data_IF_278619130381
#
_entry.id   IF_278619130381
#
_cell.length_a   1.000
_cell.length_b   1.000
_cell.length_c   1.000
_cell.angle_alpha   90.00
_cell.angle_beta   90.00
_cell.angle_gamma   90.00
#
_symmetry.space_group_name_H-M   'P 1'
#
loop_
_entity.id
_entity.type
_entity.pdbx_description
1 polymer ?
#
# COMPACT_ATOMS: atom_id res chain seq x y z
N UNK A 1 13.31 2.50 -7.31
CA UNK A 1 13.14 1.28 -6.03
C UNK A 1 13.15 2.15 -4.59
N UNK A 2 12.70 1.08 -3.70
CA UNK A 2 12.57 1.88 -2.44
C UNK A 2 13.06 1.08 -1.22
N UNK A 3 13.75 1.70 -0.55
CA UNK A 3 15.17 1.19 0.31
C UNK A 3 14.12 1.54 1.67
N UNK A 4 14.41 -0.12 2.27
CA UNK A 4 14.07 -0.54 3.83
C UNK A 4 15.54 -0.72 4.48
N UNK A 5 16.03 -0.45 4.80
CA UNK A 5 17.31 -0.17 5.95
C UNK A 5 18.85 -0.35 4.78
N UNK A 6 19.08 -1.14 4.70
CA UNK A 6 20.16 -1.41 3.52
C UNK A 6 19.91 -1.74 2.89
N UNK A 7 18.55 -2.82 2.18
CA UNK A 7 18.14 -3.35 1.00
C UNK A 7 17.12 -2.57 0.41
N UNK A 8 18.27 -2.59 -0.97
CA UNK A 8 16.36 -1.86 -2.20
C UNK A 8 15.84 -3.00 -2.73
N UNK A 9 14.77 -2.58 -2.82
CA UNK A 9 13.39 -3.32 -3.67
C UNK A 9 13.17 -2.93 -4.98
N UNK A 10 12.70 -3.37 -5.58
CA UNK A 10 12.25 -3.20 -7.05
C UNK A 10 11.16 -4.06 -7.19
N UNK A 11 10.02 -2.90 -7.30
CA UNK A 11 8.20 -3.31 -7.71
C UNK A 11 7.54 -2.72 -6.21
N UNK A 12 6.62 -3.17 -6.56
CA UNK A 12 5.34 -3.00 -4.88
C UNK A 12 5.85 -3.41 -3.48
N UNK A 13 5.93 -2.46 -2.74
CA UNK A 13 5.69 -3.30 -1.86
C UNK A 13 5.12 -3.05 -0.34
N UNK A 14 4.94 -4.15 0.40
CA UNK A 14 3.47 -3.87 1.76
C UNK A 14 4.70 -3.84 2.71
N UNK A 15 4.94 -3.29 4.08
CA UNK A 15 5.79 -3.15 5.08
C UNK A 15 4.99 -3.18 6.34
N UNK A 16 4.61 -4.20 7.41
CA UNK A 16 4.44 -3.86 8.27
C UNK A 16 4.62 -5.31 9.50
N UNK A 17 4.24 -4.89 10.66
CA UNK A 17 4.66 -5.97 11.84
C UNK A 17 6.53 -6.66 11.01
N UNK A 18 7.44 -5.49 10.97
CA UNK A 18 8.78 -5.79 10.83
C UNK A 18 8.85 -6.95 10.08
N UNK A 19 8.20 -6.96 9.05
CA UNK A 19 8.03 -7.46 7.80
C UNK A 19 7.88 -7.34 6.46
N UNK A 20 8.61 -7.79 5.56
CA UNK A 20 8.86 -7.16 4.16
C UNK A 20 7.68 -7.68 2.88
N UNK A 21 7.11 -7.62 2.46
CA UNK A 21 5.90 -8.58 1.09
C UNK A 21 6.42 -7.50 0.31
N UNK A 22 6.76 -8.45 -0.76
CA UNK A 22 6.80 -8.46 -1.82
C UNK A 22 4.78 -8.24 -2.46
N UNK A 23 4.46 -6.83 -3.34
CA UNK A 23 3.53 -7.00 -3.37
C UNK A 23 2.71 -7.01 -4.81
N UNK A 24 2.43 -8.27 -5.44
CA UNK A 24 1.82 -8.52 -6.46
C UNK A 24 0.43 -8.05 -6.67
N UNK A 25 0.92 -6.79 -7.38
CA UNK A 25 -0.46 -5.64 -8.00
C UNK A 25 -0.19 -5.37 -9.27
N UNK A 26 -0.66 -5.61 -10.24
CA UNK A 26 -0.98 -4.56 -11.33
C UNK A 26 -0.09 -3.49 -11.56
N UNK A 27 0.56 -3.08 -12.34
CA UNK A 27 1.71 -2.35 -12.37
C UNK A 27 1.27 -1.57 -14.05
N UNK A 28 0.85 -0.60 -13.99
CA UNK A 28 0.47 0.33 -15.17
C UNK A 28 0.23 -0.70 -16.01
N UNK A 29 -1.62 -0.46 -16.66
CA UNK A 29 -2.31 -0.20 -17.37
C UNK A 29 -2.17 -0.91 -18.51
N UNK A 30 -1.43 -2.48 -18.28
CA UNK A 30 -1.52 -3.37 -19.35
C UNK A 30 -3.44 -3.94 -19.54
N UNK A 31 -4.15 -3.49 -19.04
CA UNK A 31 -5.87 -3.64 -19.74
C UNK A 31 -6.21 -1.96 -19.36
N UNK A 32 -5.98 -1.13 -20.82
CA UNK A 32 -7.24 -0.48 -20.85
C UNK A 32 -8.34 -1.00 -20.16
N UNK A 33 -8.74 -0.66 -19.09
CA UNK A 33 -10.09 -0.71 -18.89
C UNK A 33 -11.21 0.52 -18.96
N UNK A 34 -11.90 0.82 -19.72
CA UNK A 34 -12.75 2.16 -19.99
C UNK A 34 -12.89 2.02 -18.82
N UNK A 35 -13.09 3.34 -17.88
CA UNK A 35 -13.46 4.05 -17.01
C UNK A 35 -12.10 3.58 -15.16
N UNK A 36 -11.50 2.77 -15.83
CA UNK A 36 -10.41 2.94 -14.75
C UNK A 36 -8.92 3.41 -14.97
N UNK A 37 -8.53 4.65 -14.73
CA UNK A 37 -7.54 5.73 -14.96
C UNK A 37 -6.58 5.24 -13.82
N UNK A 38 -5.18 5.75 -13.79
CA UNK A 38 -4.30 5.78 -13.27
C UNK A 38 -3.48 4.34 -12.61
N UNK A 39 -2.91 4.24 -11.87
CA UNK A 39 -2.00 3.31 -10.96
C UNK A 39 -2.81 2.25 -10.49
N UNK A 40 -4.11 2.56 -10.14
CA UNK A 40 -5.32 0.93 -9.85
C UNK A 40 -5.49 0.73 -10.84
N UNK A 41 -5.41 0.55 -12.26
CA UNK A 41 -5.93 0.04 -13.33
C UNK A 41 -6.06 -1.22 -13.08
N UNK A 42 -7.25 -1.88 -13.38
CA UNK A 42 -6.53 -3.56 -13.73
C UNK A 42 -6.91 -4.25 -11.66
N UNK A 43 -6.46 -3.59 -10.67
CA UNK A 43 -6.66 -3.48 -9.23
C UNK A 43 -8.68 -4.31 -9.13
N UNK A 44 -8.15 -5.53 -8.28
CA UNK A 44 -9.29 -5.80 -7.43
C UNK A 44 -8.60 -6.42 -6.29
N UNK A 45 -9.94 -6.45 -5.43
CA UNK A 45 -9.90 -6.64 -3.24
C UNK A 45 -8.77 -7.80 -3.39
N UNK A 46 -8.40 -8.66 -4.33
CA UNK A 46 -7.88 -10.29 -3.84
C UNK A 46 -6.04 -9.46 -4.06
N UNK A 47 -5.94 -8.41 -4.32
CA UNK A 47 -4.34 -7.83 -4.05
C UNK A 47 -4.26 -7.44 -2.96
N UNK A 48 -5.49 -7.95 -1.86
CA UNK A 48 -4.82 -7.12 -0.45
C UNK A 48 -5.48 -8.79 0.34
N UNK A 49 -5.46 -10.04 -0.32
CA UNK A 49 -5.49 -11.16 0.65
C UNK A 49 -4.78 -11.65 1.27
N UNK A 50 -3.52 -10.73 1.43
CA UNK A 50 -2.31 -11.18 2.73
C UNK A 50 -2.79 -10.95 3.44
N UNK A 51 -3.66 -10.18 4.15
CA UNK A 51 -4.26 -9.52 4.97
C UNK A 51 -5.16 -10.75 5.69
N UNK A 52 -5.55 -11.43 5.36
CA UNK A 52 -6.31 -13.16 5.58
C UNK A 52 -5.15 -13.85 6.30
N UNK A 53 -3.85 -13.83 5.57
CA UNK A 53 -3.47 -14.73 6.23
C UNK A 53 -2.25 -14.56 7.08
N UNK A 54 -2.13 -13.00 7.64
CA UNK A 54 -1.31 -12.65 8.65
C UNK A 54 -2.24 -12.29 9.84
N UNK A 55 -1.29 -12.31 11.35
CA UNK A 55 -1.79 -12.24 12.37
C UNK A 55 -1.21 -10.55 13.15
N UNK A 56 -2.20 -9.44 13.80
CA UNK A 56 -2.10 -8.45 14.19
C UNK A 56 -1.82 -7.86 13.03
N UNK A 57 -3.14 -7.33 12.13
CA UNK A 57 -2.95 -6.42 10.96
C UNK A 57 -2.53 -5.01 11.90
N UNK A 58 -1.68 -3.81 11.13
CA UNK A 58 -1.73 -2.15 11.47
C UNK A 58 -3.14 -1.79 11.98
N UNK A 59 -3.18 -1.09 12.57
CA UNK A 59 -4.02 0.26 12.99
C UNK A 59 -4.68 0.86 11.55
N UNK A 60 -3.82 1.67 11.16
CA UNK A 60 -3.43 2.49 10.03
C UNK A 60 -2.51 1.88 8.88
N UNK A 61 -3.10 2.08 7.69
CA UNK A 61 -1.83 1.58 6.47
C UNK A 61 -2.14 3.02 5.88
N UNK A 62 -0.91 3.51 5.26
CA UNK A 62 -0.29 4.11 4.78
C UNK A 62 0.09 3.40 3.20
N UNK A 63 -0.83 4.04 2.39
CA UNK A 63 -0.48 4.11 0.96
C UNK A 63 0.04 5.13 -0.16
N UNK A 64 1.27 4.58 -0.12
CA UNK A 64 2.17 5.13 -1.58
C UNK A 64 1.88 4.78 -2.89
N UNK A 65 1.19 6.13 -3.33
CA UNK A 65 0.63 5.50 -5.15
C UNK A 65 1.43 5.90 -6.05
N UNK A 66 3.13 5.95 -6.24
CA UNK A 66 3.90 6.74 -6.72
C UNK A 66 4.54 8.20 -6.65
N UNK A 67 4.90 8.33 -7.90
CA UNK A 67 5.34 9.92 -7.54
C UNK A 67 4.16 10.87 -7.45
N UNK A 68 3.01 10.84 -7.47
CA UNK A 68 1.95 11.39 -7.20
C UNK A 68 0.80 10.35 -6.33
N UNK A 69 -0.06 11.28 -5.71
CA UNK A 69 -1.30 10.62 -4.92
C UNK A 69 -2.12 10.46 -6.07
N UNK A 70 -2.65 9.17 -5.76
CA UNK A 70 -4.16 8.82 -6.79
C UNK A 70 -5.15 8.41 -5.31
N UNK A 71 -5.99 9.02 -5.90
CA UNK A 71 -7.38 8.18 -4.89
C UNK A 71 -7.54 7.11 -5.13
N UNK A 72 -7.67 6.07 -4.04
CA UNK A 72 -8.14 4.81 -3.82
C UNK A 72 -9.69 4.42 -4.06
N UNK A 73 -10.11 3.77 -5.06
CA UNK A 73 -11.10 2.95 -5.54
C UNK A 73 -12.03 2.73 -4.17
N UNK A 74 -13.35 3.36 -4.34
CA UNK A 74 -14.10 2.54 -3.27
C UNK A 74 -14.47 1.33 -3.18
N UNK A 75 -14.51 0.42 -3.80
CA UNK A 75 -14.42 -0.91 -4.02
C UNK A 75 -12.72 -1.59 -2.79
N UNK A 76 -11.71 -0.80 -3.10
CA UNK A 76 -10.39 -0.89 -2.72
C UNK A 76 -10.09 -0.77 -1.28
N UNK A 77 -10.39 0.73 -1.23
CA UNK A 77 -11.07 1.48 0.32
C UNK A 77 -11.87 0.26 1.00
N UNK A 78 -13.41 0.03 0.52
CA UNK A 78 -14.43 -0.40 1.22
C UNK A 78 -13.25 -1.88 1.90
N UNK A 79 -12.83 -2.73 0.72
CA UNK A 79 -12.00 -3.71 1.29
C UNK A 79 -11.14 -3.67 2.31
N UNK A 80 -10.21 -2.91 2.33
CA UNK A 80 -9.12 -2.38 3.25
C UNK A 80 -10.13 -2.10 4.92
N UNK A 81 -10.98 -1.60 4.80
CA UNK A 81 -12.05 -1.35 5.77
C UNK A 81 -12.38 -2.33 6.77
N UNK A 82 -12.77 -3.53 6.00
CA UNK A 82 -13.34 -4.62 6.48
C UNK A 82 -12.20 -5.44 7.50
N UNK A 83 -10.90 -5.06 6.96
CA UNK A 83 -9.93 -5.70 7.76
C UNK A 83 -10.11 -4.62 9.48
N UNK A 84 -10.66 -3.57 9.49
CA UNK A 84 -10.15 -2.70 10.31
C UNK A 84 -9.44 -1.75 10.74
N UNK A 85 -8.34 -1.27 9.74
CA UNK A 85 -7.51 -0.14 9.08
C UNK A 85 -8.21 1.03 8.66
N UNK A 86 -7.71 2.11 9.47
CA UNK A 86 -7.69 3.13 9.09
C UNK A 86 -6.95 3.38 7.31
N UNK A 87 -7.53 4.02 6.44
CA UNK A 87 -6.28 4.23 5.24
C UNK A 87 -6.05 5.80 4.87
N UNK A 88 -4.94 5.85 4.90
CA UNK A 88 -4.53 7.29 4.20
C UNK A 88 -3.85 6.89 2.70
N UNK A 89 -4.19 7.89 1.72
CA UNK A 89 -3.28 8.09 0.73
C UNK A 89 -2.56 8.75 0.47
N UNK A 90 -1.49 8.57 0.13
CA UNK A 90 -0.23 9.87 -0.70
C UNK A 90 0.71 9.70 -1.75
N UNK A 91 1.56 9.95 -1.94
CA UNK A 91 2.66 9.98 -3.10
C UNK A 91 3.61 9.26 -2.07
N UNK A 92 4.59 7.97 -2.78
CA UNK A 92 5.12 7.13 -1.97
C UNK A 92 6.24 7.58 -1.18
N UNK A 93 7.08 8.79 -1.58
CA UNK A 93 7.96 9.27 -0.68
C UNK A 93 7.11 9.93 0.67
N UNK A 94 6.34 10.86 0.52
CA UNK A 94 5.16 11.11 2.07
C UNK A 94 4.76 10.25 2.60
N UNK A 95 4.53 9.15 1.97
CA UNK A 95 3.80 7.92 2.71
C UNK A 95 5.30 6.85 3.38
N UNK A 96 6.24 7.02 2.52
CA UNK A 96 7.24 6.97 3.89
C UNK A 96 7.78 7.38 5.32
N UNK A 97 7.47 9.12 4.78
CA UNK A 97 7.69 9.80 6.02
C UNK A 97 6.82 9.57 6.56
N UNK A 98 5.69 9.65 6.71
CA UNK A 98 4.45 9.36 7.24
C UNK A 98 4.64 8.03 8.31
N UNK A 99 4.88 6.94 7.70
CA UNK A 99 5.23 5.57 8.28
C UNK A 99 6.16 5.54 9.21
N UNK A 100 7.55 6.35 8.54
CA UNK A 100 9.15 6.36 9.86
C UNK A 100 8.40 7.01 11.18
N UNK A 101 7.78 8.77 10.93
CA UNK A 101 7.21 9.09 11.97
C UNK A 101 6.19 8.09 12.94
N UNK A 102 5.22 7.74 12.44
CA UNK A 102 4.39 7.06 12.88
C UNK A 102 4.75 5.56 13.94
N UNK A 103 5.66 5.12 13.25
CA UNK A 103 6.44 3.84 13.48
C UNK A 103 7.37 4.17 15.17
N UNK A 104 8.30 5.46 14.66
CA UNK A 104 9.26 6.01 15.62
C UNK A 104 8.15 5.61 16.95
N UNK A 105 7.08 6.82 17.03
CA UNK A 105 6.04 6.87 17.86
C UNK A 105 5.45 5.34 18.55
N UNK A 106 5.79 4.42 18.12
CA UNK A 106 5.28 3.02 18.28
C UNK A 106 3.97 2.75 18.18
N UNK A 107 3.36 3.89 17.19
CA UNK A 107 1.87 3.14 16.52
C UNK A 107 2.23 1.78 16.01
N UNK A 108 0.81 1.05 15.71
CA UNK A 108 0.67 -0.08 14.60
C UNK A 108 0.21 0.64 13.29
N UNK A 109 1.09 0.94 12.63
CA UNK A 109 1.05 1.41 11.26
C UNK A 109 1.84 0.57 10.59
N UNK A 110 1.43 0.32 9.18
CA UNK A 110 1.86 -0.23 8.51
C UNK A 110 2.26 0.25 6.64
N UNK A 111 2.64 0.36 5.92
CA UNK A 111 2.76 1.57 4.30
C UNK A 111 2.73 -0.16 3.53
N UNK A 112 1.97 0.78 2.23
CA UNK A 112 2.00 0.02 1.45
C UNK A 112 2.57 1.08 -0.16
N UNK A 113 3.52 0.78 -0.79
CA UNK A 113 4.00 1.61 -1.62
C UNK A 113 4.71 1.06 -2.94
N UNK A 114 3.85 2.17 -3.82
CA UNK A 114 4.23 1.80 -5.17
C UNK A 114 5.34 2.81 -5.44
N UNK A 115 6.41 1.71 -6.64
CA UNK A 115 7.67 3.03 -6.75
C UNK A 115 8.19 3.94 -7.78
#
# INVERSE_FOLDING_TARGET
GIVLGEVKYTGPLLFFNNTVFLWNVPQFGYVETPGRHGVFAGWVPDVFQIFDHVSHLPELLVIGTGQTMWPLPPALRDTLRRYGMQIEVQSTRRAAATFNVLAQEGRRVGVALLP
#
